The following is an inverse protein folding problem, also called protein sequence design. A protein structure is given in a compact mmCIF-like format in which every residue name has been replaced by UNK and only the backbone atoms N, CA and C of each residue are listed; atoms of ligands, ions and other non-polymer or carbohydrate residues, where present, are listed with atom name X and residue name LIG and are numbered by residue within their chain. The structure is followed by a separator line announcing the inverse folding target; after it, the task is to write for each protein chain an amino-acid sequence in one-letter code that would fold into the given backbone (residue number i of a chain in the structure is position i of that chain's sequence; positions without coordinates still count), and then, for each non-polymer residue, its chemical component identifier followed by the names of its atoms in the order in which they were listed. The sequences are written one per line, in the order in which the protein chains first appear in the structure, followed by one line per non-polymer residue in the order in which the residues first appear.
data_IF_065880399806
#
_entry.id   IF_065880399806
#
_cell.length_a   1.000
_cell.length_b   1.000
_cell.length_c   1.000
_cell.angle_alpha   90.00
_cell.angle_beta   90.00
_cell.angle_gamma   90.00
#
_symmetry.space_group_name_H-M   'P 1'
#
loop_
_entity.id
_entity.type
_entity.pdbx_description
1 polymer ?
#
# COMPACT_ATOMS: atom_id res chain seq x y z
N UNK A 1 28.12 5.09 10.75
CA UNK A 1 26.86 4.30 10.04
C UNK A 1 26.64 3.41 9.77
N UNK A 2 26.18 2.41 10.44
CA UNK A 2 25.98 0.66 10.33
C UNK A 2 25.33 0.34 9.22
N UNK A 3 25.62 -0.47 8.54
CA UNK A 3 25.55 -1.28 7.10
C UNK A 3 24.51 -1.99 7.67
N UNK A 4 22.92 -2.03 7.71
CA UNK A 4 22.10 -2.95 7.81
C UNK A 4 21.42 -3.26 6.81
N UNK A 5 20.78 -4.45 6.80
CA UNK A 5 20.14 -5.20 4.90
C UNK A 5 19.03 -4.53 5.39
N UNK A 6 18.20 -4.26 4.31
CA UNK A 6 16.81 -4.16 4.89
C UNK A 6 16.14 -5.74 5.35
N UNK A 7 14.72 -5.65 6.19
CA UNK A 7 14.55 -6.67 6.71
C UNK A 7 13.48 -7.21 5.75
N UNK A 8 12.70 -6.65 5.46
CA UNK A 8 11.94 -6.57 4.45
C UNK A 8 12.38 -7.80 3.45
N UNK A 9 13.76 -7.51 1.88
CA UNK A 9 14.40 -8.00 1.18
C UNK A 9 15.03 -9.62 1.92
N UNK A 10 15.77 -9.23 2.88
CA UNK A 10 16.29 -10.79 3.74
C UNK A 10 15.57 -11.90 3.81
N UNK A 11 14.10 -11.33 4.03
CA UNK A 11 13.07 -12.50 4.41
C UNK A 11 11.90 -12.68 2.91
N UNK A 12 12.38 -12.42 2.24
CA UNK A 12 11.16 -12.68 0.66
C UNK A 12 11.71 -13.78 0.37
N UNK A 13 10.83 -15.17 0.18
CA UNK A 13 10.77 -16.29 -0.05
C UNK A 13 10.96 -17.03 0.63
N UNK A 14 11.17 -16.54 1.96
CA UNK A 14 11.54 -17.80 3.87
C UNK A 14 10.57 -17.56 4.27
N UNK A 15 10.17 -16.41 4.70
CA UNK A 15 8.45 -16.39 5.74
C UNK A 15 7.72 -14.73 4.74
N UNK A 16 8.15 -14.25 3.92
CA UNK A 16 7.33 -12.91 3.69
C UNK A 16 7.22 -13.42 1.97
N UNK A 17 6.60 -13.21 1.14
CA UNK A 17 5.41 -13.35 0.18
C UNK A 17 6.23 -11.76 -0.55
N UNK A 18 6.19 -12.29 -1.77
CA UNK A 18 6.05 -10.91 -3.07
C UNK A 18 4.77 -9.53 -2.61
N UNK A 19 5.30 -8.82 -3.01
CA UNK A 19 4.08 -7.74 -3.08
C UNK A 19 3.42 -7.82 -4.73
N UNK A 20 4.14 -7.92 -5.42
CA UNK A 20 3.38 -8.06 -7.15
C UNK A 20 3.43 -9.34 -7.77
N UNK A 21 3.19 -10.42 -7.73
CA UNK A 21 3.02 -11.24 -7.91
C UNK A 21 2.42 -12.09 -9.49
N UNK A 22 2.92 -12.12 -10.12
CA UNK A 22 2.72 -12.15 -11.61
C UNK A 22 3.92 -12.39 -12.53
N UNK A 23 4.29 -13.17 -13.64
CA UNK A 23 4.90 -13.83 -14.70
C UNK A 23 4.72 -12.91 -16.29
N UNK A 24 5.94 -12.15 -16.72
CA UNK A 24 6.04 -12.53 -18.02
C UNK A 24 7.65 -12.45 -18.47
N UNK A 25 7.68 -12.52 -20.01
CA UNK A 25 8.66 -12.68 -20.58
C UNK A 25 9.48 -11.36 -21.22
N UNK A 26 8.64 -11.37 -22.40
CA UNK A 26 9.74 -10.34 -23.18
C UNK A 26 8.90 -8.77 -22.71
N UNK A 27 7.67 -8.84 -22.15
CA UNK A 27 6.78 -7.60 -21.62
C UNK A 27 7.32 -7.20 -20.08
N UNK A 28 7.95 -7.55 -19.32
CA UNK A 28 8.50 -7.49 -17.93
C UNK A 28 8.73 -5.93 -18.24
N UNK A 29 9.45 -4.95 -18.12
CA UNK A 29 10.02 -3.89 -18.24
C UNK A 29 8.81 -3.15 -18.41
N UNK A 30 7.90 -2.84 -19.17
CA UNK A 30 6.89 -2.38 -19.26
C UNK A 30 5.43 -2.52 -18.86
N UNK A 31 5.64 -3.35 -17.86
CA UNK A 31 4.56 -4.07 -16.84
C UNK A 31 4.97 -3.53 -15.26
N UNK A 32 6.46 -3.71 -15.34
CA UNK A 32 6.96 -3.04 -13.88
C UNK A 32 6.73 -1.55 -13.68
N UNK A 33 6.97 -0.88 -15.46
CA UNK A 33 7.18 0.33 -15.02
C UNK A 33 5.52 0.87 -14.57
N UNK A 34 4.76 0.15 -15.26
CA UNK A 34 3.29 -0.04 -15.06
C UNK A 34 3.19 0.34 -13.90
N UNK A 35 3.15 -1.27 -12.67
CA UNK A 35 3.10 -1.23 -11.31
C UNK A 35 3.79 -0.22 -10.69
N UNK A 36 4.57 0.46 -10.97
CA UNK A 36 5.43 1.86 -10.34
C UNK A 36 4.56 3.24 -10.24
N UNK A 37 4.02 3.13 -11.56
CA UNK A 37 2.91 3.95 -11.92
C UNK A 37 1.74 4.22 -10.93
N UNK A 38 0.75 2.96 -10.83
CA UNK A 38 -0.37 2.64 -10.02
C UNK A 38 -0.05 2.65 -8.75
N UNK A 39 1.19 1.97 -7.98
CA UNK A 39 1.04 2.22 -6.62
C UNK A 39 1.56 3.42 -6.23
N UNK A 40 2.70 4.73 -6.84
CA UNK A 40 2.56 5.55 -6.91
C UNK A 40 1.40 6.43 -6.98
N UNK A 41 0.34 6.06 -7.78
CA UNK A 41 -0.93 6.97 -7.73
C UNK A 41 -1.91 6.43 -6.69
N UNK A 42 -1.93 5.34 -6.20
CA UNK A 42 -2.70 4.30 -5.12
C UNK A 42 -2.23 5.18 -3.90
N UNK A 43 -0.78 5.89 -3.64
CA UNK A 43 -0.04 6.13 -2.23
C UNK A 43 -0.41 7.60 -2.40
N UNK A 44 -0.37 8.10 -3.56
CA UNK A 44 -0.76 10.14 -3.77
C UNK A 44 -2.98 10.30 -3.50
N UNK A 45 -3.59 9.24 -3.93
CA UNK A 45 -4.68 9.32 -3.86
C UNK A 45 -5.40 8.41 -2.52
N UNK A 46 -4.98 7.72 -1.99
CA UNK A 46 -5.18 7.51 -1.20
C UNK A 46 -4.48 7.60 0.76
N UNK A 47 -3.86 8.91 0.32
CA UNK A 47 -3.00 9.91 1.74
C UNK A 47 -3.72 9.45 2.98
N UNK A 48 -4.83 9.92 2.98
CA UNK A 48 -5.64 9.76 4.56
C UNK A 48 -6.15 8.82 5.09
N UNK A 49 -6.14 7.84 3.74
CA UNK A 49 -6.97 6.18 3.85
C UNK A 49 -5.84 5.21 5.06
N UNK A 50 -4.35 5.99 5.25
CA UNK A 50 -3.59 5.20 5.79
C UNK A 50 -3.68 4.08 5.27
N UNK A 51 -2.77 4.03 3.91
CA UNK A 51 -2.78 2.53 3.35
C UNK A 51 -1.37 1.76 3.86
N UNK A 52 -1.77 0.81 4.31
CA UNK A 52 -0.04 -0.23 4.23
C UNK A 52 0.78 -0.75 3.00
N UNK A 53 0.22 -1.66 2.76
CA UNK A 53 0.39 -2.58 1.96
C UNK A 53 -0.70 -2.41 0.00
N UNK A 54 0.19 -3.02 -1.11
CA UNK A 54 -0.61 -2.66 -1.86
C UNK A 54 -0.06 -4.25 -2.91
N UNK A 55 -0.74 -5.04 -3.11
CA UNK A 55 -0.65 -6.51 -3.70
C UNK A 55 -1.37 -6.23 -4.66
N UNK A 56 -0.40 -6.21 -6.20
CA UNK A 56 -0.51 -6.42 -7.60
C UNK A 56 -0.36 -7.62 -8.08
N UNK A 57 -1.65 -8.41 -8.63
CA UNK A 57 -1.73 -10.03 -9.31
C UNK A 57 -1.88 -9.62 -10.72
N UNK A 58 -1.14 -9.68 -11.64
CA UNK A 58 -1.79 -9.87 -12.92
C UNK A 58 -2.37 -11.37 -13.42
N UNK A 59 -3.36 -11.56 -14.55
CA UNK A 59 -3.95 -12.65 -15.20
C UNK A 59 -3.89 -12.14 -16.22
N UNK A 60 -3.41 -12.54 -17.13
CA UNK A 60 -3.13 -11.51 -18.79
C UNK A 60 -3.81 -10.70 -19.41
N UNK A 61 -4.90 -10.39 -18.69
CA UNK A 61 -5.97 -9.78 -19.34
C UNK A 61 -6.72 -8.60 -17.96
N UNK A 62 -6.14 -9.31 -16.70
CA UNK A 62 -7.01 -8.60 -15.30
C UNK A 62 -5.83 -8.59 -15.08
N UNK A 63 -6.20 -7.26 -14.12
CA UNK A 63 -4.75 -6.81 -12.83
C UNK A 63 -5.62 -6.59 -11.40
N UNK A 64 -5.08 -7.56 -10.65
CA UNK A 64 -5.91 -7.40 -9.13
C UNK A 64 -5.12 -5.87 -8.32
N UNK A 65 -5.30 -5.58 -7.54
CA UNK A 65 -4.86 -4.92 -6.86
C UNK A 65 -5.83 -4.93 -5.39
N UNK A 66 -5.16 -5.45 -4.74
CA UNK A 66 -5.75 -5.67 -2.87
C UNK A 66 -4.67 -4.51 -2.33
N UNK A 67 -5.53 -3.71 -1.67
CA UNK A 67 -5.36 -2.73 -0.71
C UNK A 67 -5.57 -3.00 0.33
N UNK A 68 -4.28 -2.93 1.41
CA UNK A 68 -5.04 -3.08 2.84
C UNK A 68 -4.29 -1.79 3.53
N UNK A 69 -5.20 -1.44 4.43
CA UNK A 69 -5.96 -0.41 5.09
C UNK A 69 -6.34 -0.80 6.15
N UNK A 70 -5.99 0.57 7.07
CA UNK A 70 -6.55 0.56 8.68
C UNK A 70 -8.06 1.43 8.09
N UNK A 71 -8.24 2.40 6.83
CA UNK A 71 -10.17 2.99 6.68
C UNK A 71 -10.45 2.58 5.70
N UNK A 72 -11.02 1.81 5.64
CA UNK A 72 -11.59 1.16 4.53
C UNK A 72 -12.90 1.54 3.91
N UNK A 73 -13.59 2.69 4.82
CA UNK A 73 -14.28 3.36 4.44
C UNK A 73 -13.95 4.82 3.37
N UNK A 74 -13.27 5.26 4.39
CA UNK A 74 -12.32 6.08 3.50
C UNK A 74 -11.72 5.86 1.50
N UNK A 75 -11.37 4.65 1.83
CA UNK A 75 -11.13 4.00 0.11
C UNK A 75 -12.31 3.75 -0.38
N UNK A 76 -13.13 3.67 0.26
CA UNK A 76 -14.86 2.90 -0.44
C UNK A 76 -15.60 4.31 -0.93
N UNK A 77 -15.09 5.26 0.17
CA UNK A 77 -16.21 6.56 -0.52
C UNK A 77 -17.63 6.40 0.20
N UNK A 78 -18.40 7.97 0.09
CA UNK A 78 -20.10 7.55 -0.18
C UNK A 78 -20.35 7.06 -1.33
N UNK A 79 -21.17 5.56 -0.81
CA UNK A 79 -21.59 5.03 -2.01
C UNK A 79 -20.70 4.20 -2.94
N UNK A 80 -19.29 4.51 -2.75
CA UNK A 80 -18.28 3.48 -3.31
C UNK A 80 -17.99 4.44 -4.44
N UNK A 81 -18.33 5.89 -4.58
CA UNK A 81 -17.80 6.63 -5.76
C UNK A 81 -15.94 6.30 -6.04
N UNK A 82 -15.60 6.52 -4.71
CA UNK A 82 -14.32 6.99 -4.90
C UNK A 82 -13.58 5.15 -5.14
N UNK A 83 -13.95 4.15 -5.32
CA UNK A 83 -13.47 3.14 -5.64
C UNK A 83 -13.37 3.04 -6.92
N UNK A 84 -15.11 3.04 -7.53
CA UNK A 84 -15.26 3.59 -9.03
C UNK A 84 -14.04 4.40 -9.57
N UNK A 85 -14.49 5.94 -9.29
CA UNK A 85 -13.31 6.51 -9.88
C UNK A 85 -11.91 6.42 -9.89
N UNK A 86 -10.98 5.59 -8.99
CA UNK A 86 -10.08 5.25 -8.38
C UNK A 86 -9.94 4.01 -9.61
N UNK A 87 -10.76 2.93 -9.92
CA UNK A 87 -10.75 1.81 -11.12
C UNK A 87 -10.91 2.30 -12.37
N UNK A 88 -11.86 3.47 -12.44
CA UNK A 88 -11.58 4.27 -13.93
C UNK A 88 -10.39 4.36 -14.33
N UNK A 89 -9.34 5.34 -13.20
CA UNK A 89 -8.10 5.78 -13.72
C UNK A 89 -7.42 4.77 -13.87
N UNK A 90 -7.00 3.96 -13.09
CA UNK A 90 -6.52 2.73 -13.30
C UNK A 90 -6.83 1.90 -14.37
N UNK A 91 -8.05 1.98 -14.78
CA UNK A 91 -8.31 1.13 -16.11
C UNK A 91 -7.82 1.90 -17.33
N UNK A 92 -8.20 2.95 -17.06
CA UNK A 92 -7.20 4.25 -18.30
C UNK A 92 -5.80 3.97 -18.47
N UNK A 93 -4.70 3.65 -17.57
CA UNK A 93 -3.16 4.09 -17.06
C UNK A 93 -2.95 2.78 -17.54
N UNK A 94 -4.07 1.38 -17.08
CA UNK A 94 -3.26 0.17 -18.02
C UNK A 94 -4.01 -0.38 -19.04
N UNK A 95 -4.99 0.37 -19.21
CA UNK A 95 -5.61 -0.55 -20.84
C UNK A 95 -5.87 -1.92 -20.87
N UNK A 96 -6.51 -2.15 -19.29
CA UNK A 96 -6.91 -3.11 -18.51
C UNK A 96 -8.16 -3.63 -17.95
N UNK A 97 -8.59 -4.42 -17.33
CA UNK A 97 -9.16 -4.32 -16.55
C UNK A 97 -8.97 -4.87 -14.89
N UNK A 98 -9.09 -3.41 -14.71
CA UNK A 98 -8.79 -3.58 -13.36
C UNK A 98 -10.28 -3.86 -12.31
N UNK A 99 -9.48 -4.72 -11.00
CA UNK A 99 -10.38 -5.43 -9.92
C UNK A 99 -9.71 -4.87 -8.62
N UNK A 100 -10.60 -3.97 -7.73
CA UNK A 100 -9.57 -3.47 -6.49
C UNK A 100 -10.75 -4.40 -5.86
N UNK A 101 -9.85 -4.97 -4.73
CA UNK A 101 -10.41 -6.15 -3.30
C UNK A 101 -9.76 -5.06 -2.48
N UNK A 102 -10.51 -4.70 -1.44
CA UNK A 102 -9.91 -3.92 0.05
C UNK A 102 -10.24 -4.75 1.28
N UNK A 103 -8.64 -5.10 1.88
CA UNK A 103 -8.56 -5.69 2.85
C UNK A 103 -8.52 -4.52 4.59
N UNK A 104 -9.15 -4.86 5.44
CA UNK A 104 -9.49 -4.20 6.28
C UNK A 104 -7.79 -4.92 7.41
N UNK A 105 -7.19 -3.71 7.94
CA UNK A 105 -6.05 -4.17 8.99
C UNK A 105 -6.75 -4.09 10.20
N UNK A 106 -7.08 -5.36 10.65
CA UNK A 106 -7.94 -4.86 11.92
C UNK A 106 -7.24 -4.71 13.35
N UNK A 107 -5.98 -4.80 13.40
CA UNK A 107 -4.73 -4.18 14.45
C UNK A 107 -3.94 -3.41 13.44
N UNK A 108 -4.34 -2.20 13.23
CA UNK A 108 -3.70 -1.35 12.89
C UNK A 108 -1.46 -0.83 13.60
N UNK A 109 -2.71 -1.09 14.83
CA UNK A 109 -0.65 -0.99 16.00
C UNK A 109 0.50 -1.83 15.24
N UNK A 110 -0.34 -2.70 15.11
CA UNK A 110 0.82 -4.06 14.83
C UNK A 110 1.46 -3.57 13.37
N UNK A 111 0.85 -2.82 12.79
CA UNK A 111 1.44 -2.69 11.23
C UNK A 111 2.49 -1.62 11.51
N UNK A 112 3.85 -2.09 10.87
CA UNK A 112 4.99 -0.81 10.81
C UNK A 112 5.08 0.51 9.94
N UNK A 113 4.11 -0.05 9.01
CA UNK A 113 3.99 1.40 8.28
C UNK A 113 2.70 2.34 8.76
N UNK A 114 1.57 1.70 9.12
CA UNK A 114 0.98 2.58 9.54
C UNK A 114 1.20 3.04 11.35
N UNK A 115 2.19 2.57 11.89
CA UNK A 115 2.61 3.47 13.22
C UNK A 115 3.74 4.51 12.09
N UNK A 116 4.80 4.05 11.88
CA UNK A 116 5.34 5.60 10.93
C UNK A 116 4.71 6.26 10.71
N UNK A 117 4.00 6.59 9.73
CA UNK A 117 3.07 7.74 9.21
C UNK A 117 1.92 8.28 10.67
N UNK A 118 1.84 7.52 11.41
CA UNK A 118 1.15 8.07 12.69
C UNK A 118 1.96 8.76 13.33
N UNK A 119 3.49 8.25 13.68
CA UNK A 119 4.18 9.23 14.22
C UNK A 119 4.86 10.70 13.32
N UNK A 120 5.55 9.88 12.30
CA UNK A 120 5.49 10.97 11.12
C UNK A 120 4.24 12.24 11.31
N UNK A 121 2.86 11.87 11.42
CA UNK A 121 2.18 12.93 11.48
C UNK A 121 1.90 13.85 13.08
N UNK A 122 2.49 13.25 13.85
CA UNK A 122 2.47 13.59 14.85
C UNK A 122 3.35 14.84 15.13
N UNK A 123 4.27 14.54 14.48
CA UNK A 123 5.73 15.19 14.86
C UNK A 123 5.64 16.17 13.61
N UNK A 124 4.75 16.90 12.62
CA UNK A 124 3.86 17.29 11.68
C UNK A 124 3.53 17.94 12.60
N UNK A 125 2.60 17.58 13.62
CA UNK A 125 1.35 18.23 14.20
C UNK A 125 2.61 18.74 15.27
N UNK A 126 3.84 19.06 15.26
CA UNK A 126 4.85 19.80 16.85
C UNK A 126 4.28 18.70 17.97
N UNK A 127 3.81 17.65 18.32
CA UNK A 127 4.03 16.95 19.41
C UNK A 127 5.49 16.80 19.57
N UNK A 128 6.31 16.24 20.72
CA UNK A 128 7.33 16.39 21.37
C UNK A 128 7.44 14.85 20.70
N UNK A 129 9.07 14.23 20.19
CA UNK A 129 9.28 13.13 19.81
C UNK A 129 9.23 12.22 20.47
N UNK A 130 9.55 12.46 21.82
CA UNK A 130 9.64 11.68 23.22
C UNK A 130 8.49 11.32 23.50
N UNK A 131 7.51 11.89 23.08
CA UNK A 131 5.79 11.66 23.49
C UNK A 131 5.65 10.83 22.89
N UNK A 132 5.47 11.03 21.49
CA UNK A 132 5.05 10.08 20.18
C UNK A 132 5.54 8.58 19.96
N UNK A 133 7.03 8.73 20.07
CA UNK A 133 7.66 6.92 20.60
C UNK A 133 7.15 6.23 21.27
N UNK A 134 7.36 6.92 22.76
CA UNK A 134 6.94 5.89 23.29
C UNK A 134 5.55 5.82 23.88
N UNK A 135 4.55 6.67 22.80
CA UNK A 135 3.04 6.62 22.72
C UNK A 135 3.01 5.33 21.84
N UNK A 136 3.76 5.37 20.81
CA UNK A 136 3.78 4.60 20.12
C UNK A 136 3.97 2.71 20.56
N UNK A 137 4.96 3.20 20.98
CA UNK A 137 5.51 1.73 21.64
C UNK A 137 4.43 1.05 22.73
N UNK A 138 3.74 1.86 23.49
CA UNK A 138 3.11 1.34 24.61
C UNK A 138 1.54 0.89 24.19
N UNK A 139 1.31 1.36 22.94
CA UNK A 139 -0.23 1.03 22.00
C UNK A 139 0.33 -0.56 21.62
N UNK A 140 1.91 -1.08 20.87
CA UNK A 140 2.18 -2.48 20.13
C UNK A 140 2.14 -3.21 21.41
#
# INVERSE_FOLDING_TARGET
MGQKVHPIGLRVGIIRDWESKWYAEKDYATLLHEDIKVRKYIETALKDASVSKVEIERAANRVNITIHTAKPGMVIGKGGSEVENLRKYLSDLTGKRVHINIIEIKRADLDARLVAENIARQLENRVSFRRAQKQAIQRT
#
